data_IF_117882237088
#
_entry.id   IF_117882237088
#
_cell.length_a   1.000
_cell.length_b   1.000
_cell.length_c   1.000
_cell.angle_alpha   90.00
_cell.angle_beta   90.00
_cell.angle_gamma   90.00
#
_symmetry.space_group_name_H-M   'P 1'
#
loop_
_entity.id
_entity.type
_entity.pdbx_description
1 polymer ?
#
# COMPACT_ATOMS: atom_id res chain seq x y z
N UNK A 1 -16.78 -2.71 6.36
CA UNK A 1 -17.33 -3.38 4.91
C UNK A 1 -18.78 -4.11 4.74
N UNK A 2 -18.97 -4.56 5.75
CA UNK A 2 -20.34 -5.22 6.29
C UNK A 2 -21.34 -3.80 5.77
N UNK A 3 -21.40 -2.74 6.39
CA UNK A 3 -22.28 -1.63 5.73
C UNK A 3 -22.52 -1.32 4.18
N UNK A 4 -21.09 -1.47 3.97
CA UNK A 4 -20.86 -1.59 2.46
C UNK A 4 -21.43 -2.25 1.46
N UNK A 5 -22.07 -3.62 2.18
CA UNK A 5 -22.26 -4.99 1.26
C UNK A 5 -23.60 -4.85 1.16
N UNK A 6 -24.42 -4.57 2.04
CA UNK A 6 -25.79 -4.48 2.12
C UNK A 6 -26.82 -3.75 0.81
N UNK A 7 -26.44 -2.88 0.36
CA UNK A 7 -26.52 -2.26 -1.47
C UNK A 7 -26.58 -2.94 -2.38
N UNK A 8 -25.67 -3.93 -2.14
CA UNK A 8 -25.92 -5.11 -3.27
C UNK A 8 -26.15 -6.07 -2.97
N UNK A 9 -27.04 -6.28 -2.07
CA UNK A 9 -27.81 -7.73 -1.60
C UNK A 9 -26.98 -8.48 -0.83
N UNK A 10 -26.18 -8.14 -0.18
CA UNK A 10 -25.09 -9.21 0.34
C UNK A 10 -24.82 -8.50 1.92
N UNK A 11 -25.36 -9.56 2.46
CA UNK A 11 -25.67 -9.34 3.91
C UNK A 11 -23.81 -9.59 4.59
N UNK A 12 -23.09 -8.59 5.11
CA UNK A 12 -21.67 -8.39 5.61
C UNK A 12 -21.77 -8.98 6.79
N UNK A 13 -22.61 -9.26 7.56
CA UNK A 13 -22.37 -9.57 9.43
C UNK A 13 -22.40 -11.16 8.80
N UNK A 14 -23.63 -11.82 8.11
CA UNK A 14 -23.51 -13.16 7.81
C UNK A 14 -22.55 -13.64 6.84
N UNK A 15 -22.12 -13.02 6.32
CA UNK A 15 -20.99 -13.43 5.54
C UNK A 15 -19.33 -13.20 6.58
N UNK A 16 -19.25 -12.28 7.51
CA UNK A 16 -18.43 -12.54 8.24
C UNK A 16 -18.38 -13.65 9.23
N UNK A 17 -19.91 -13.67 9.69
CA UNK A 17 -20.12 -14.97 10.56
C UNK A 17 -19.74 -16.62 9.86
N UNK A 18 -19.77 -16.48 8.70
CA UNK A 18 -19.82 -17.86 8.12
C UNK A 18 -18.57 -17.75 8.01
N UNK A 19 -17.20 -17.38 8.02
CA UNK A 19 -16.18 -17.38 8.21
C UNK A 19 -15.28 -16.66 9.56
N UNK A 20 -16.25 -17.42 10.40
CA UNK A 20 -16.03 -17.75 12.42
C UNK A 20 -15.54 -15.72 12.30
N UNK A 21 -15.91 -15.08 11.94
CA UNK A 21 -15.53 -13.42 12.70
C UNK A 21 -17.14 -13.34 13.42
N UNK A 22 -16.81 -13.72 14.86
CA UNK A 22 -18.18 -13.23 15.45
C UNK A 22 -18.33 -11.65 15.79
N UNK A 23 -17.05 -10.79 15.95
CA UNK A 23 -17.15 -9.35 16.03
C UNK A 23 -16.07 -8.97 14.92
N UNK A 24 -16.32 -7.80 14.40
CA UNK A 24 -15.86 -7.69 13.15
C UNK A 24 -14.28 -6.59 13.81
N UNK A 25 -13.65 -7.36 13.45
CA UNK A 25 -11.91 -6.80 14.12
C UNK A 25 -11.69 -5.08 13.21
N UNK A 26 -11.02 -4.33 13.54
CA UNK A 26 -10.55 -3.21 12.49
C UNK A 26 -9.94 -3.62 11.39
N UNK A 27 -9.31 -4.82 11.44
CA UNK A 27 -8.67 -4.92 10.10
C UNK A 27 -8.99 -6.68 10.23
N UNK A 28 -9.60 -7.20 9.28
CA UNK A 28 -8.98 -8.65 9.04
C UNK A 28 -8.09 -9.16 8.64
N UNK A 29 -7.32 -10.73 8.63
CA UNK A 29 -6.46 -11.06 7.77
C UNK A 29 -6.64 -11.00 6.45
N UNK A 30 -5.50 -10.57 6.16
CA UNK A 30 -5.39 -10.63 4.30
C UNK A 30 -6.36 -12.38 3.84
N UNK A 31 -6.13 -13.39 4.25
CA UNK A 31 -6.49 -14.39 3.84
C UNK A 31 -8.20 -14.47 3.36
N UNK A 32 -8.98 -13.82 4.90
CA UNK A 32 -9.60 -13.63 5.50
C UNK A 32 -10.65 -12.52 4.60
N UNK A 33 -10.00 -11.23 4.37
CA UNK A 33 -10.55 -10.21 3.48
C UNK A 33 -10.66 -10.90 2.18
N UNK A 34 -9.55 -11.72 1.66
CA UNK A 34 -9.88 -12.02 0.03
C UNK A 34 -11.13 -13.37 -0.05
N UNK A 35 -11.18 -13.68 1.24
CA UNK A 35 -12.05 -14.86 1.16
C UNK A 35 -13.37 -14.13 1.31
N UNK A 36 -13.46 -13.66 2.16
CA UNK A 36 -14.66 -12.39 2.32
C UNK A 36 -15.19 -11.95 0.89
N UNK A 37 -14.13 -11.26 0.09
CA UNK A 37 -14.80 -10.49 -1.25
C UNK A 37 -15.08 -11.11 -1.86
N UNK A 38 -14.24 -12.49 -2.44
CA UNK A 38 -14.82 -13.52 -3.66
C UNK A 38 -16.09 -14.06 -3.21
N UNK A 39 -16.80 -14.43 -1.76
CA UNK A 39 -17.80 -14.55 -1.57
C UNK A 39 -18.83 -13.60 -1.49
N UNK A 40 -18.58 -12.32 -1.73
CA UNK A 40 -19.90 -11.08 -1.68
C UNK A 40 -19.88 -10.99 -3.43
N UNK A 41 -18.87 -10.81 -3.96
CA UNK A 41 -18.68 -10.97 -5.74
C UNK A 41 -19.32 -12.45 -6.48
N UNK A 42 -19.46 -13.72 -5.81
CA UNK A 42 -20.49 -14.83 -5.97
C UNK A 42 -21.98 -14.67 -5.70
N UNK A 43 -21.86 -14.45 -4.52
CA UNK A 43 -23.31 -13.89 -3.95
C UNK A 43 -24.00 -13.13 -4.87
N UNK A 44 -23.71 -11.66 -5.02
CA UNK A 44 -23.92 -10.81 -5.82
C UNK A 44 -24.21 -11.03 -7.38
N UNK A 45 -23.45 -11.64 -7.72
CA UNK A 45 -23.10 -11.72 -9.28
C UNK A 45 -22.88 -10.61 -9.90
N UNK A 46 -21.94 -9.68 -9.25
CA UNK A 46 -21.22 -8.61 -8.79
C UNK A 46 -19.93 -8.29 -9.45
N UNK A 47 -19.00 -8.84 -10.45
CA UNK A 47 -17.81 -8.64 -10.65
C UNK A 47 -17.24 -7.65 -10.42
N UNK A 48 -17.75 -6.06 -10.21
CA UNK A 48 -17.05 -4.88 -9.84
C UNK A 48 -17.58 -4.85 -8.20
N UNK A 49 -17.87 -6.16 -7.54
CA UNK A 49 -18.60 -5.34 -6.20
C UNK A 49 -17.64 -4.40 -5.28
N UNK A 50 -16.07 -5.00 -5.34
CA UNK A 50 -15.04 -4.57 -4.50
C UNK A 50 -15.05 -3.29 -5.33
N UNK A 51 -15.05 -2.90 -6.07
CA UNK A 51 -14.88 -1.25 -6.80
C UNK A 51 -16.00 -0.42 -6.76
N UNK A 52 -17.22 -0.77 -6.42
CA UNK A 52 -18.08 0.33 -6.11
C UNK A 52 -18.33 0.42 -4.53
N UNK A 53 -17.88 -0.67 -3.98
CA UNK A 53 -17.90 -0.52 -2.52
C UNK A 53 -17.35 0.52 -2.10
N UNK A 54 -15.79 0.61 -2.91
CA UNK A 54 -14.64 1.54 -3.03
C UNK A 54 -15.29 2.93 -2.99
N UNK A 55 -16.17 2.61 -3.77
CA UNK A 55 -16.72 4.15 -4.38
C UNK A 55 -17.21 4.94 -3.11
N UNK A 56 -17.42 4.45 -2.24
CA UNK A 56 -18.71 4.61 -1.09
C UNK A 56 -17.40 5.05 0.31
N UNK A 57 -16.43 4.57 -0.20
CA UNK A 57 -15.35 5.21 1.25
C UNK A 57 -15.08 6.87 1.05
N UNK A 58 -14.66 7.04 2.61
CA UNK A 58 -14.89 8.51 2.73
C UNK A 58 -13.51 8.87 3.60
N UNK A 59 -12.76 10.18 3.00
CA UNK A 59 -11.56 10.50 4.46
C UNK A 59 -11.85 9.60 5.57
N UNK A 60 -12.66 9.88 6.10
CA UNK A 60 -12.94 9.54 7.85
C UNK A 60 -12.91 7.94 7.86
N UNK A 61 -13.08 7.40 7.17
CA UNK A 61 -12.87 6.06 7.00
C UNK A 61 -11.62 5.28 7.29
N UNK A 62 -10.45 6.54 6.84
CA UNK A 62 -9.13 5.89 6.79
C UNK A 62 -8.91 6.93 7.91
N UNK A 63 -9.49 7.79 8.89
CA UNK A 63 -9.32 7.96 10.27
C UNK A 63 -7.96 9.17 9.86
N UNK A 64 -7.14 9.26 10.81
CA UNK A 64 -6.43 10.28 10.48
C UNK A 64 -5.75 10.22 9.27
N UNK A 65 -5.08 9.52 8.90
CA UNK A 65 -4.84 9.43 7.35
C UNK A 65 -5.11 9.82 6.62
N UNK A 66 -6.88 8.94 6.14
CA UNK A 66 -7.99 10.27 5.20
C UNK A 66 -8.17 11.53 5.66
N UNK A 67 -7.92 11.99 6.76
CA UNK A 67 -8.45 13.52 7.25
C UNK A 67 -6.96 14.62 6.97
N UNK A 68 -5.90 13.68 7.16
CA UNK A 68 -4.34 14.43 6.43
C UNK A 68 -4.46 14.23 5.32
N UNK A 69 -4.61 13.15 4.23
CA UNK A 69 -4.67 13.60 3.02
C UNK A 69 -5.67 14.78 2.52
N UNK A 70 -6.81 14.53 2.88
CA UNK A 70 -8.12 15.82 2.63
C UNK A 70 -7.48 17.39 2.98
N UNK A 71 -6.31 17.44 3.91
CA UNK A 71 -5.19 18.85 3.87
C UNK A 71 -4.19 18.73 3.38
N UNK A 72 -3.82 18.12 2.48
CA UNK A 72 -2.63 17.98 2.00
C UNK A 72 -2.85 19.55 0.91
N UNK A 73 -1.89 19.87 0.11
CA UNK A 73 -2.12 21.04 -0.93
C UNK A 73 -2.28 20.78 -2.15
N UNK A 74 -1.75 19.37 -2.33
CA UNK A 74 -2.12 18.38 -4.30
C UNK A 74 -2.22 17.16 -4.06
N UNK A 75 -2.63 16.94 -5.17
CA UNK A 75 -2.52 15.14 -5.22
C UNK A 75 -1.37 14.65 -4.76
N UNK A 76 0.06 15.11 -5.29
CA UNK A 76 1.34 14.70 -5.14
C UNK A 76 1.68 14.68 -3.45
N UNK A 77 1.68 15.84 -2.92
CA UNK A 77 1.96 15.73 -1.63
C UNK A 77 0.95 14.37 -0.44
N UNK A 78 -0.17 14.31 -1.42
CA UNK A 78 -1.32 13.14 -0.41
C UNK A 78 -0.60 11.96 -1.05
N UNK A 79 -0.44 11.63 -2.11
CA UNK A 79 0.11 10.54 -2.24
C UNK A 79 1.92 10.14 -1.21
N UNK A 80 2.40 11.01 -1.64
CA UNK A 80 3.48 11.45 -0.63
C UNK A 80 3.36 10.87 0.40
N UNK A 81 2.32 11.44 1.29
CA UNK A 81 1.72 11.05 2.77
C UNK A 81 1.55 9.67 2.70
N UNK A 82 0.77 9.32 1.94
CA UNK A 82 0.45 8.10 2.23
C UNK A 82 1.53 6.58 2.09
N UNK A 83 2.88 7.00 1.27
CA UNK A 83 3.70 6.61 0.65
C UNK A 83 4.93 6.79 1.87
N UNK A 84 4.91 7.69 3.25
CA UNK A 84 4.95 7.84 4.55
C UNK A 84 4.85 6.80 5.20
N UNK A 85 3.48 6.25 5.48
CA UNK A 85 2.95 5.39 6.37
C UNK A 85 1.93 4.42 5.51
N UNK A 86 2.89 3.44 4.71
CA UNK A 86 2.51 2.54 4.13
C UNK A 86 1.63 1.37 4.94
N UNK A 87 2.42 0.95 6.38
CA UNK A 87 1.43 0.25 7.16
C UNK A 87 0.12 0.50 7.54
N UNK A 88 -0.05 1.89 7.58
CA UNK A 88 -1.79 2.67 7.91
C UNK A 88 -2.01 1.91 6.99
N UNK A 89 -2.13 1.91 5.79
CA UNK A 89 -2.71 1.70 4.43
C UNK A 89 -2.87 0.36 4.54
N UNK A 90 -2.23 -0.71 4.35
CA UNK A 90 -1.85 -2.11 4.45
C UNK A 90 -0.98 -2.90 4.52
N UNK A 91 -1.19 -4.36 5.16
CA UNK A 91 -0.20 -4.84 5.58
C UNK A 91 0.09 -6.30 4.71
N UNK A 92 -0.38 -5.92 3.19
CA UNK A 92 -0.81 -7.32 2.38
C UNK A 92 0.35 -6.64 1.22
N UNK A 93 0.36 -4.92 0.54
CA UNK A 93 1.03 -4.79 -0.54
C UNK A 93 1.86 -3.80 0.25
N UNK A 94 2.84 -3.60 -1.02
CA UNK A 94 3.74 -2.18 -1.34
C UNK A 94 3.06 -1.71 -2.18
N UNK A 95 3.78 -0.35 -1.48
CA UNK A 95 3.29 1.30 -2.90
C UNK A 95 4.50 1.31 -2.83
N UNK A 96 4.92 1.99 -4.52
CA UNK A 96 5.99 2.25 -5.50
C UNK A 96 5.41 3.22 -6.11
N UNK A 97 6.52 4.62 -5.85
CA UNK A 97 6.34 5.56 -6.81
C UNK A 97 7.05 5.79 -8.07
N UNK A 98 6.91 6.05 -8.38
CA UNK A 98 8.21 5.76 -10.08
C UNK A 98 7.55 6.69 -11.60
N UNK A 99 8.60 7.56 -12.04
CA UNK A 99 8.30 8.32 -13.54
C UNK A 99 7.49 6.88 -14.17
N UNK A 100 6.24 7.87 -15.12
CA UNK A 100 6.42 7.10 -16.24
C UNK A 100 6.13 7.97 -17.40
N UNK A 101 5.92 7.59 -18.76
CA UNK A 101 5.93 8.61 -20.33
C UNK A 101 5.12 9.81 -19.71
N UNK A 102 3.83 9.18 -18.96
CA UNK A 102 2.77 10.17 -18.98
C UNK A 102 2.87 11.16 -17.60
N UNK A 103 3.73 10.65 -16.98
CA UNK A 103 3.85 11.33 -15.60
C UNK A 103 4.21 10.72 -14.29
N UNK A 104 3.62 10.43 -13.52
CA UNK A 104 4.15 9.31 -11.99
C UNK A 104 3.26 8.20 -11.99
N UNK A 105 3.48 6.71 -11.50
CA UNK A 105 2.58 5.84 -11.57
C UNK A 105 2.90 5.06 -10.08
N UNK A 106 1.88 4.76 -9.65
CA UNK A 106 1.76 4.39 -8.08
C UNK A 106 1.79 2.73 -8.36
N UNK A 107 2.49 2.30 -8.24
CA UNK A 107 2.28 0.60 -8.10
C UNK A 107 2.10 0.31 -6.66
N UNK A 108 1.17 -1.04 -6.98
CA UNK A 108 0.56 -1.46 -5.96
C UNK A 108 1.10 -3.17 -6.37
N UNK A 109 2.25 -3.28 -5.48
CA UNK A 109 2.73 -5.39 -5.42
C UNK A 109 2.00 -5.57 -4.64
N UNK A 110 1.70 -7.22 -4.70
CA UNK A 110 1.30 -7.96 -3.23
C UNK A 110 2.46 -7.97 -2.71
N UNK A 111 2.91 -8.04 -1.12
CA UNK A 111 4.38 -8.11 -0.57
C UNK A 111 4.51 -9.92 -0.42
N UNK A 112 5.08 -10.45 -0.49
CA UNK A 112 5.64 -12.09 -0.74
C UNK A 112 5.48 -12.74 0.41
N UNK A 113 4.30 -13.74 -0.29
CA UNK A 113 3.57 -14.71 0.26
C UNK A 113 2.03 -14.16 1.22
N UNK A 114 1.76 -13.00 0.74
CA UNK A 114 0.21 -11.89 0.91
C UNK A 114 -0.08 -12.03 -0.68
N UNK A 115 -1.19 -12.75 -0.88
CA UNK A 115 -2.29 -12.82 -1.88
C UNK A 115 -3.59 -12.21 -1.57
N UNK A 116 -3.54 -10.91 -2.17
CA UNK A 116 -5.03 -10.58 -1.12
C UNK A 116 -6.17 -10.39 -1.57
N UNK A 117 -6.24 -11.50 -3.03
CA UNK A 117 -7.04 -11.38 -3.83
C UNK A 117 -7.23 -10.44 -4.84
N UNK A 118 -7.82 -10.41 -6.36
CA UNK A 118 -8.12 -9.68 -7.14
C UNK A 118 -9.11 -8.68 -6.37
N UNK A 119 -10.02 -8.99 -5.69
CA UNK A 119 -11.09 -8.19 -5.17
C UNK A 119 -10.72 -7.19 -4.21
N UNK A 120 -9.63 -8.03 -3.03
CA UNK A 120 -9.23 -6.86 -2.12
C UNK A 120 -8.02 -5.90 -2.64
N UNK A 121 -6.96 -6.24 -3.90
CA UNK A 121 -6.43 -5.16 -4.60
C UNK A 121 -7.29 -4.01 -5.21
N UNK A 122 -8.34 -4.71 -5.72
CA UNK A 122 -9.36 -3.41 -6.73
C UNK A 122 -9.86 -2.64 -5.64
N UNK A 123 -10.32 -3.02 -4.60
CA UNK A 123 -11.03 -2.32 -3.08
C UNK A 123 -9.99 -1.50 -2.67
N UNK A 124 -8.79 -1.68 -1.85
CA UNK A 124 -7.65 -1.19 -2.10
C UNK A 124 -7.54 0.45 -2.54
N UNK A 125 -7.37 -0.32 -3.98
CA UNK A 125 -6.94 0.54 -4.98
C UNK A 125 -7.92 1.61 -5.38
N UNK A 126 -8.98 1.42 -5.24
CA UNK A 126 -10.13 2.24 -5.45
C UNK A 126 -11.05 3.16 -4.91
N UNK A 127 -10.51 2.32 -3.05
CA UNK A 127 -10.74 3.47 -2.26
C UNK A 127 -9.47 4.55 -2.00
N UNK A 128 -8.21 4.23 -2.22
CA UNK A 128 -7.54 5.41 -2.29
C UNK A 128 -7.73 6.36 -3.43
N UNK A 129 -8.37 6.05 -4.39
CA UNK A 129 -8.44 6.85 -5.49
C UNK A 129 -9.70 7.57 -5.13
N UNK A 130 -10.88 6.94 -4.49
CA UNK A 130 -12.02 7.74 -3.95
C UNK A 130 -11.70 8.68 -2.90
N UNK A 131 -10.83 8.42 -2.18
CA UNK A 131 -10.05 9.60 -0.90
C UNK A 131 -9.95 10.17 -1.92
N UNK A 132 -8.44 10.14 -2.49
CA UNK A 132 -7.74 11.30 -3.36
C UNK A 132 -8.43 12.29 -3.99
N UNK A 133 -9.89 11.56 -5.04
CA UNK A 133 -10.96 12.29 -5.70
C UNK A 133 -11.36 13.48 -4.88
N UNK A 134 -12.36 12.50 -3.58
CA UNK A 134 -12.92 13.68 -2.81
C UNK A 134 -11.87 14.89 -2.28
N UNK A 135 -10.36 14.59 -1.82
CA UNK A 135 -9.51 15.97 -1.45
C UNK A 135 -10.08 16.43 -2.60
N UNK A 136 -9.56 16.25 -3.82
CA UNK A 136 -9.34 17.36 -5.22
C UNK A 136 -10.54 17.93 -5.71
N UNK A 137 -12.22 17.53 -4.94
CA UNK A 137 -12.79 17.77 -5.01
C UNK A 137 -13.39 18.06 -6.72
N UNK A 138 -13.23 16.89 -7.31
CA UNK A 138 -13.90 16.79 -8.88
C UNK A 138 -13.12 15.35 -9.32
N UNK A 139 -13.53 15.09 -10.75
CA UNK A 139 -13.19 13.62 -10.93
C UNK A 139 -11.79 13.91 -11.35
N UNK A 140 -11.10 12.98 -10.80
CA UNK A 140 -9.71 12.66 -10.91
C UNK A 140 -9.06 11.17 -12.17
N UNK A 141 -9.04 11.71 -13.04
CA UNK A 141 -9.09 10.89 -14.84
C UNK A 141 -7.28 10.35 -14.70
N UNK A 142 -7.28 9.10 -14.89
CA UNK A 142 -5.83 8.62 -15.00
C UNK A 142 -5.45 8.52 -16.42
N UNK A 143 -4.12 8.75 -17.02
CA UNK A 143 -3.83 8.57 -18.05
C UNK A 143 -3.73 7.01 -18.28
N UNK A 144 -3.58 6.26 -17.35
CA UNK A 144 -3.54 4.45 -17.33
C UNK A 144 -3.96 3.49 -16.11
N UNK A 145 -4.45 2.87 -16.13
CA UNK A 145 -5.25 1.95 -15.26
C UNK A 145 -4.66 0.28 -15.28
N UNK A 146 -4.01 -0.29 -14.87
CA UNK A 146 -3.51 -1.86 -14.66
C UNK A 146 -3.91 -2.63 -13.47
N UNK A 147 -5.12 -3.64 -13.90
CA UNK A 147 -5.33 -5.02 -12.84
C UNK A 147 -4.87 -5.91 -12.86
N UNK A 148 -4.85 -6.29 -11.60
CA UNK A 148 -4.73 -8.34 -11.35
C UNK A 148 -5.22 -9.00 -11.60
N UNK A 149 -6.70 -8.91 -12.11
CA UNK A 149 -7.70 -9.44 -12.45
C UNK A 149 -7.62 -9.84 -13.86
N UNK A 150 -8.20 -10.84 -14.02
CA UNK A 150 -8.89 -10.84 -15.37
C UNK A 150 -9.64 -9.78 -16.22
N UNK A 151 -9.54 -9.88 -17.15
CA UNK A 151 -10.60 -9.03 -17.80
C UNK A 151 -11.80 -9.29 -17.92
N UNK A 152 -12.70 -8.22 -17.35
CA UNK A 152 -14.25 -9.15 -17.15
C UNK A 152 -15.14 -8.58 -18.83
N UNK A 153 -15.82 -9.54 -18.58
CA UNK A 153 -16.43 -8.62 -20.22
C UNK A 153 -17.13 -7.93 -20.36
N UNK A 154 -17.55 -6.88 -19.11
CA UNK A 154 -18.15 -5.63 -19.19
C UNK A 154 -16.61 -4.47 -18.21
N UNK A 155 -15.83 -3.67 -18.74
CA UNK A 155 -14.90 -3.23 -18.58
C UNK A 155 -15.32 -2.05 -17.73
N UNK A 156 -16.52 -1.11 -18.20
CA UNK A 156 -17.29 -0.02 -17.68
C UNK A 156 -16.94 0.66 -16.42
N UNK A 157 -17.12 0.03 -15.48
CA UNK A 157 -16.98 0.22 -14.18
C UNK A 157 -15.94 0.66 -13.58
N UNK A 158 -14.75 0.11 -14.27
CA UNK A 158 -13.25 0.60 -13.82
C UNK A 158 -12.99 1.95 -14.29
N UNK A 159 -13.48 1.86 -16.20
CA UNK A 159 -13.22 3.38 -16.66
C UNK A 159 -13.84 4.16 -16.20
N UNK A 160 -15.25 3.93 -15.77
CA UNK A 160 -16.14 5.36 -14.55
C UNK A 160 -15.61 5.98 -13.81
N UNK A 161 -15.31 4.37 -12.59
CA UNK A 161 -14.39 4.81 -11.34
C UNK A 161 -12.95 5.60 -11.56
N UNK A 162 -12.66 5.21 -12.03
CA UNK A 162 -10.84 5.80 -12.34
C UNK A 162 -11.10 7.04 -13.48
N UNK A 163 -11.73 7.36 -14.05
CA UNK A 163 -12.02 8.51 -15.32
C UNK A 163 -11.14 7.86 -16.05
N UNK A 164 -10.56 6.91 -16.38
CA UNK A 164 -9.49 6.05 -17.48
C UNK A 164 -10.17 5.25 -18.88
N UNK A 165 -9.41 5.84 -20.14
CA UNK A 165 -10.31 4.75 -21.26
C UNK A 165 -9.29 3.79 -20.99
N UNK A 166 -7.93 3.95 -20.72
CA UNK A 166 -6.55 2.64 -20.80
C UNK A 166 -6.49 1.84 -19.86
N UNK A 167 -7.47 0.80 -19.49
CA UNK A 167 -7.55 -0.02 -18.36
C UNK A 167 -7.08 -1.41 -18.98
N UNK A 168 -5.82 -1.76 -18.54
CA UNK A 168 -4.84 -3.42 -18.95
C UNK A 168 -5.21 -4.37 -17.77
N UNK A 169 -5.88 -5.24 -17.86
CA UNK A 169 -6.16 -6.84 -16.78
C UNK A 169 -4.40 -7.65 -17.07
N UNK A 170 -5.35 -8.60 -15.67
CA UNK A 170 -4.29 -9.56 -15.87
C UNK A 170 -2.59 -9.57 -15.47
N UNK A 171 -2.41 -8.82 -14.62
CA UNK A 171 -0.94 -7.89 -14.58
C UNK A 171 -0.59 -8.69 -13.34
N UNK A 172 0.77 -9.08 -13.03
CA UNK A 172 1.16 -9.29 -11.56
C UNK A 172 0.88 -8.42 -10.43
N UNK A 173 0.66 -6.89 -11.01
CA UNK A 173 0.66 -5.99 -9.64
C UNK A 173 -0.26 -4.90 -10.42
N UNK A 174 -0.83 -3.85 -9.45
CA UNK A 174 -1.74 -2.91 -9.78
C UNK A 174 -0.63 -1.51 -10.02
N UNK A 175 -1.40 -0.69 -10.98
CA UNK A 175 -0.74 -0.02 -11.37
C UNK A 175 -1.45 1.40 -11.81
N UNK A 176 -1.67 2.68 -10.77
CA UNK A 176 -2.66 3.85 -11.55
C UNK A 176 -1.44 5.34 -12.13
N UNK A 177 -1.64 5.45 -13.17
CA UNK A 177 -0.43 6.88 -13.85
C UNK A 177 -1.54 8.17 -13.73
N UNK A 178 -0.92 8.77 -13.42
CA UNK A 178 -1.13 10.34 -13.26
C UNK A 178 -0.31 11.27 -13.82
N UNK A 179 -1.04 12.34 -14.44
CA UNK A 179 -0.51 13.16 -15.25
C UNK A 179 0.14 13.71 -14.50
N UNK A 180 1.07 15.04 -14.81
CA UNK A 180 1.85 16.31 -14.23
C UNK A 180 0.66 17.15 -13.61
N UNK A 181 0.25 17.36 -14.59
CA UNK A 181 -0.75 18.36 -14.31
C UNK A 181 -2.15 17.91 -13.54
N UNK A 182 -2.59 16.90 -13.09
CA UNK A 182 -3.23 16.45 -12.31
C UNK A 182 -2.43 16.24 -10.66
N UNK A 183 -1.28 15.77 -10.81
CA UNK A 183 -0.60 15.72 -9.72
C UNK A 183 -0.64 17.17 -8.61
N UNK A 184 0.21 18.38 -9.51
CA UNK A 184 0.37 19.80 -9.00
C UNK A 184 -1.06 20.33 -8.71
N UNK A 185 -2.47 19.62 -9.18
CA UNK A 185 -4.01 20.54 -8.94
C UNK A 185 -3.99 20.94 -7.23
N UNK A 186 -3.78 21.98 -6.86
CA UNK A 186 -4.48 22.56 -5.40
C UNK A 186 -5.69 21.82 -4.69
N UNK A 187 -5.89 21.35 -3.73
CA UNK A 187 -6.97 20.96 -3.13
C UNK A 187 -7.67 22.11 -2.80
N UNK A 188 -9.12 22.23 -2.03
CA UNK A 188 -9.95 23.02 -2.25
C UNK A 188 -9.52 23.40 -0.43
N UNK A 189 -9.55 22.03 0.07
CA UNK A 189 -9.39 22.47 1.86
C UNK A 189 -8.59 22.20 2.05
N UNK A 190 -7.22 22.58 1.46
CA UNK A 190 -5.39 22.06 1.85
C UNK A 190 -4.89 23.22 3.10
N UNK A 191 -4.56 22.71 3.95
CA UNK A 191 -4.39 23.10 5.39
C UNK A 191 -3.04 22.66 5.84
N UNK A 192 -1.98 22.96 5.76
CA UNK A 192 -0.60 22.59 6.33
C UNK A 192 -0.75 21.89 7.60
N UNK A 193 -1.40 23.10 8.80
CA UNK A 193 -1.12 22.84 10.24
C UNK A 193 -2.23 21.74 10.53
N UNK A 194 -3.59 21.64 9.80
CA UNK A 194 -3.88 20.42 10.06
C UNK A 194 -3.80 18.91 9.42
N UNK A 195 -2.96 19.09 8.13
CA UNK A 195 -2.62 18.17 7.59
C UNK A 195 -1.27 17.35 8.31
N UNK A 196 -0.34 18.59 9.03
CA UNK A 196 0.79 17.98 9.82
C UNK A 196 0.01 17.34 11.30
N UNK A 197 -0.94 18.34 11.73
CA UNK A 197 -1.44 17.89 13.04
C UNK A 197 -2.16 16.09 13.20
N UNK A 198 -2.78 15.86 12.09
CA UNK A 198 -3.38 14.14 11.81
C UNK A 198 -2.25 13.61 11.52
N UNK A 199 -1.22 14.19 10.53
CA UNK A 199 -0.29 13.30 10.41
C UNK A 199 0.46 12.67 11.84
N UNK A 200 0.78 13.61 12.92
CA UNK A 200 0.97 13.37 13.87
C UNK A 200 0.28 12.09 14.85
N UNK A 201 -0.96 12.11 14.63
CA UNK A 201 -1.99 11.34 15.07
C UNK A 201 -1.32 10.05 14.55
N UNK A 202 -0.90 9.67 13.32
CA UNK A 202 -0.65 8.59 12.75
C UNK A 202 0.83 8.16 13.33
N UNK A 203 1.54 8.77 13.69
CA UNK A 203 2.54 8.27 14.50
C UNK A 203 2.48 7.79 16.25
N UNK A 204 1.31 8.06 16.26
CA UNK A 204 1.10 7.66 18.19
C UNK A 204 -0.16 6.59 18.18
N UNK A 205 -0.83 6.60 16.86
CA UNK A 205 -1.60 5.49 16.63
C UNK A 205 -0.58 3.77 16.74
N UNK A 206 -1.19 2.74 17.24
CA UNK A 206 -0.34 1.60 17.27
C UNK A 206 -0.54 1.25 15.44
N UNK A 207 0.88 1.27 14.91
CA UNK A 207 1.07 0.76 13.68
C UNK A 207 -0.28 -0.37 13.39
N UNK A 208 -1.22 0.09 12.77
CA UNK A 208 -2.42 -0.88 12.53
C UNK A 208 -2.22 -2.19 11.45
N UNK A 209 -0.44 -1.84 11.18
CA UNK A 209 -0.09 -3.10 10.33
C UNK A 209 -0.04 -4.91 10.92
N UNK A 210 -0.26 -4.94 12.35
CA UNK A 210 -0.17 -6.32 13.25
C UNK A 210 -1.24 -7.06 12.98
N UNK A 211 -1.66 -7.62 11.73
CA UNK A 211 -2.30 -8.72 11.85
C UNK A 211 -1.89 -10.09 11.97
N UNK A 212 -0.08 -10.17 12.12
CA UNK A 212 0.53 -11.14 12.85
C UNK A 212 1.50 -10.79 13.45
N UNK A 213 1.55 -11.31 14.81
CA UNK A 213 2.72 -10.81 16.45
C UNK A 213 3.47 -11.02 16.11
N UNK A 214 3.72 -12.00 15.36
CA UNK A 214 4.90 -12.75 14.85
C UNK A 214 5.56 -11.93 14.00
N UNK A 215 5.24 -11.99 13.05
CA UNK A 215 5.87 -11.41 11.69
C UNK A 215 6.28 -10.02 11.76
N UNK A 216 5.22 -8.84 12.84
CA UNK A 216 5.72 -7.50 13.58
C UNK A 216 7.32 -7.90 14.56
N UNK A 217 7.16 -9.05 14.75
CA UNK A 217 8.46 -8.95 15.76
C UNK A 217 9.66 -9.07 14.64
N UNK A 218 9.49 -10.16 13.82
CA UNK A 218 10.58 -9.80 12.71
C UNK A 218 10.83 -8.82 12.09
N UNK A 219 9.57 -8.03 11.80
CA UNK A 219 9.80 -6.78 10.89
C UNK A 219 10.86 -6.32 11.80
N UNK A 220 10.39 -6.01 13.10
CA UNK A 220 11.23 -4.91 13.86
C UNK A 220 12.30 -5.69 14.04
N UNK A 221 13.26 -6.74 13.84
CA UNK A 221 14.29 -7.39 13.94
C UNK A 221 15.01 -7.01 13.01
N UNK A 222 14.06 -7.13 12.04
CA UNK A 222 14.82 -6.95 11.09
C UNK A 222 15.21 -5.46 10.92
N UNK A 223 14.50 -4.36 11.04
CA UNK A 223 14.86 -3.00 10.87
C UNK A 223 15.96 -2.54 11.85
N UNK A 224 15.87 -3.22 13.39
CA UNK A 224 17.17 -3.22 13.89
C UNK A 224 18.27 -3.49 13.56
N UNK A 225 18.62 -4.65 12.84
CA UNK A 225 19.52 -5.59 12.60
C UNK A 225 20.04 -4.53 10.97
N UNK A 226 19.16 -4.07 10.23
CA UNK A 226 19.75 -3.07 9.06
C UNK A 226 20.54 -1.96 9.60
N UNK A 227 20.67 -1.46 10.64
CA UNK A 227 21.45 -0.29 10.89
C UNK A 227 22.29 -0.67 11.93
N UNK A 228 22.95 -2.35 12.20
CA UNK A 228 23.51 -3.14 12.83
C UNK A 228 24.87 -3.73 11.48
N UNK A 229 23.69 -3.80 10.18
CA UNK A 229 24.62 -4.85 9.32
C UNK A 229 25.06 -5.88 9.85
N UNK A 230 23.32 -6.39 10.54
CA UNK A 230 23.02 -8.03 10.93
C UNK A 230 21.63 -7.87 10.91
N UNK A 231 21.43 -8.23 9.71
CA UNK A 231 19.90 -8.73 8.89
C UNK A 231 19.21 -9.37 8.31
N UNK A 232 20.64 -10.91 8.39
CA UNK A 232 20.58 -12.40 7.98
C UNK A 232 19.29 -13.39 8.94
N UNK A 233 19.18 -14.29 8.27
CA UNK A 233 18.02 -15.21 8.62
C UNK A 233 18.78 -16.06 10.27
N UNK A 234 20.43 -15.76 10.81
CA UNK A 234 20.67 -16.55 11.45
C UNK A 234 20.57 -15.00 12.84
N UNK A 235 21.29 -14.13 12.38
CA UNK A 235 20.88 -13.15 13.75
C UNK A 235 19.45 -12.48 13.93
N UNK A 236 18.89 -12.36 12.98
CA UNK A 236 17.03 -12.60 13.17
C UNK A 236 16.72 -13.37 13.75
N UNK A 237 16.49 -14.76 13.98
CA UNK A 237 16.38 -15.86 14.67
C UNK A 237 17.37 -15.78 16.49
N UNK A 238 18.44 -15.25 15.88
CA UNK A 238 19.17 -15.13 17.54
C UNK A 238 18.49 -13.97 17.73
N UNK A 239 17.77 -12.82 17.44
CA UNK A 239 16.75 -11.96 18.43
C UNK A 239 15.90 -12.40 18.82
N UNK A 240 15.24 -13.19 17.73
CA UNK A 240 13.67 -13.62 18.41
C UNK A 240 14.02 -14.74 19.61
N UNK A 241 15.38 -15.49 19.66
CA UNK A 241 15.37 -16.71 20.89
C UNK A 241 15.00 -18.10 19.71
N UNK A 242 14.69 -18.25 19.11
CA UNK A 242 14.49 -19.01 18.27
C UNK A 242 15.63 -19.68 17.46
N UNK A 243 15.68 -21.23 16.69
CA UNK A 243 16.35 -21.59 15.85
C UNK A 243 15.87 -21.23 14.60
N UNK A 244 17.27 -20.97 13.63
CA UNK A 244 16.93 -20.61 12.22
C UNK A 244 16.19 -21.26 11.61
N UNK A 245 16.10 -22.71 12.17
CA UNK A 245 15.41 -23.73 11.67
C UNK A 245 13.74 -23.86 11.98
N UNK A 246 13.43 -22.90 12.87
CA UNK A 246 12.13 -22.55 13.26
C UNK A 246 11.28 -21.37 12.77
N UNK A 247 12.57 -20.60 12.55
CA UNK A 247 12.01 -19.35 11.74
C UNK A 247 11.71 -19.94 10.05
N UNK A 248 12.41 -20.59 9.48
CA UNK A 248 12.63 -20.81 7.89
C UNK A 248 11.12 -21.71 8.23
N UNK A 249 10.66 -22.42 8.82
CA UNK A 249 9.11 -23.30 8.94
C UNK A 249 7.94 -21.77 8.99
N UNK A 250 8.46 -21.16 9.77
CA UNK A 250 7.52 -20.22 10.46
C UNK A 250 7.02 -19.11 8.64
N UNK A 251 8.21 -19.00 8.30
CA UNK A 251 8.35 -17.89 7.02
C UNK A 251 7.67 -19.41 5.70
N UNK A 252 7.77 -20.91 6.13
CA UNK A 252 7.05 -21.25 4.92
C UNK A 252 5.95 -21.96 5.32
N UNK A 253 5.41 -21.50 6.42
CA UNK A 253 3.86 -21.77 6.90
C UNK A 253 3.08 -20.73 6.42
N UNK A 254 3.84 -19.22 6.49
CA UNK A 254 2.95 -18.04 5.95
C UNK A 254 3.53 -18.15 4.25
N UNK A 255 3.96 -18.95 3.58
CA UNK A 255 4.66 -18.73 2.63
C UNK A 255 5.40 -17.16 2.08
N UNK A 256 6.00 -16.96 3.01
CA UNK A 256 6.89 -15.83 3.04
C UNK A 256 8.34 -16.36 2.76
N UNK A 257 9.16 -15.20 2.41
CA UNK A 257 10.69 -15.05 1.96
C UNK A 257 11.16 -14.04 2.62
N UNK A 258 11.89 -14.73 3.45
CA UNK A 258 12.84 -13.83 4.07
C UNK A 258 13.17 -12.95 3.40
N UNK A 259 14.35 -12.82 2.43
CA UNK A 259 15.16 -12.43 1.85
C UNK A 259 14.24 -11.31 0.87
N UNK A 260 12.96 -11.20 0.29
CA UNK A 260 11.99 -10.23 -0.05
C UNK A 260 11.63 -9.45 0.97
N UNK A 261 11.25 -10.20 1.83
CA UNK A 261 10.50 -8.85 3.35
C UNK A 261 11.69 -8.27 3.60
N UNK A 262 13.09 -8.67 3.77
CA UNK A 262 14.07 -7.75 4.33
C UNK A 262 14.29 -6.43 3.23
N UNK A 263 13.99 -7.33 1.80
CA UNK A 263 14.32 -5.98 0.35
C UNK A 263 13.29 -5.24 0.56
N UNK A 264 11.99 -5.19 1.14
CA UNK A 264 10.38 -4.64 0.88
C UNK A 264 10.46 -3.74 2.06
N UNK A 265 11.58 -4.07 2.86
CA UNK A 265 11.52 -3.25 4.58
C UNK A 265 13.11 -2.52 3.90
N UNK A 266 13.74 -2.91 3.56
CA UNK A 266 15.26 -1.61 2.96
C UNK A 266 14.27 -0.79 1.74
N UNK A 267 13.44 -1.24 1.06
CA UNK A 267 12.80 -0.50 0.19
C UNK A 267 12.40 0.93 0.72
N UNK A 268 11.07 0.39 1.55
CA UNK A 268 10.11 1.32 2.21
C UNK A 268 11.08 2.38 3.38
N UNK A 269 12.23 1.56 3.90
CA UNK A 269 12.99 2.67 4.24
C UNK A 269 13.57 3.80 3.70
N UNK A 270 13.99 3.19 2.85
CA UNK A 270 14.93 3.92 1.85
C UNK A 270 14.24 5.34 1.53
N UNK A 271 12.75 5.21 1.20
CA UNK A 271 12.24 6.45 0.60
C UNK A 271 11.88 7.34 1.84
N UNK A 272 11.59 6.64 3.24
CA UNK A 272 11.47 7.49 4.43
C UNK A 272 12.80 8.35 4.37
N UNK A 273 13.84 7.30 4.25
CA UNK A 273 15.58 8.49 4.22
C UNK A 273 15.65 9.44 3.50
N UNK A 274 15.25 9.09 2.08
CA UNK A 274 15.14 9.80 0.68
C UNK A 274 14.34 11.18 1.24
N UNK A 275 13.03 11.09 1.26
CA UNK A 275 12.19 12.24 2.24
C UNK A 275 12.72 13.38 3.06
N UNK A 276 13.48 12.58 3.97
CA UNK A 276 14.44 12.89 5.14
C UNK A 276 15.60 14.18 4.30
N UNK A 277 15.68 13.79 3.39
CA UNK A 277 16.90 14.48 2.85
C UNK A 277 18.49 14.11 3.12
N UNK A 278 18.54 13.01 3.65
CA UNK A 278 19.38 12.43 3.74
C UNK A 278 20.52 11.60 2.84
N UNK A 279 22.15 11.91 3.52
CA UNK A 279 22.76 11.47 1.92
C UNK A 279 23.02 10.31 1.79
N UNK A 280 23.58 9.94 0.38
CA UNK A 280 23.02 8.15 -0.51
C UNK A 280 23.90 7.50 0.52
N UNK A 281 24.87 7.84 0.82
CA UNK A 281 26.09 7.23 2.11
C UNK A 281 25.29 6.61 3.16
N UNK A 282 24.54 7.94 3.71
CA UNK A 282 24.10 7.66 4.87
C UNK A 282 22.55 6.65 5.01
N UNK A 283 22.06 6.41 3.74
CA UNK A 283 21.11 5.74 3.61
C UNK A 283 21.49 4.51 3.17
N UNK A 284 22.29 4.41 2.32
CA UNK A 284 23.46 3.37 1.93
C UNK A 284 23.59 2.31 3.70
N UNK A 285 24.38 3.12 4.30
CA UNK A 285 24.78 2.29 5.51
C UNK A 285 23.71 2.20 6.73
N UNK A 286 22.80 2.60 7.00
CA UNK A 286 21.21 2.71 7.70
C UNK A 286 20.44 1.61 6.86
N UNK A 287 20.61 1.46 5.51
CA UNK A 287 19.95 0.27 5.11
C UNK A 287 20.68 -1.47 5.02
N UNK A 288 22.12 -1.10 5.82
CA UNK A 288 22.95 -2.38 5.62
C UNK A 288 23.82 -2.66 4.76
N UNK A 289 24.08 -1.93 3.99
CA UNK A 289 24.40 -2.07 2.42
C UNK A 289 25.79 -1.38 2.60
N UNK A 290 27.09 -2.19 1.88
CA UNK A 290 27.99 -2.16 2.27
C UNK A 290 28.64 -0.71 1.64
N UNK A 291 27.91 0.01 0.57
CA UNK A 291 28.60 0.95 -0.10
C UNK A 291 27.05 1.48 -0.47
N UNK A 292 27.20 3.28 -1.30
CA UNK A 292 26.26 3.40 -1.92
C UNK A 292 25.73 3.31 -3.40
N UNK A 293 26.59 2.24 -3.95
CA UNK A 293 26.73 1.94 -5.62
C UNK A 293 25.90 0.78 -5.12
N UNK A 294 25.62 -0.37 -4.02
CA UNK A 294 25.17 -1.16 -3.83
C UNK A 294 24.22 -0.84 -4.07
N UNK A 295 23.61 0.02 -2.60
CA UNK A 295 22.45 0.61 -2.93
C UNK A 295 21.60 1.23 -3.77
N UNK A 296 22.16 1.75 -4.59
CA UNK A 296 21.61 2.63 -5.58
C UNK A 296 20.97 1.33 -6.88
N UNK A 297 21.57 0.78 -6.58
CA UNK A 297 21.36 -0.84 -8.05
C UNK A 297 20.63 -1.62 -7.20
N UNK A 298 20.12 -1.26 -5.52
CA UNK A 298 18.78 -2.27 -5.57
C UNK A 298 18.29 -1.18 -5.29
N UNK A 299 18.11 0.15 -4.78
CA UNK A 299 17.26 1.30 -5.62
C UNK A 299 16.75 1.00 -6.39
N UNK A 300 17.35 1.10 -7.72
CA UNK A 300 17.14 0.96 -9.23
C UNK A 300 16.57 -0.74 -9.32
N UNK A 301 16.38 -1.36 -8.72
CA UNK A 301 15.66 -2.71 -8.97
C UNK A 301 14.24 -2.27 -8.25
N UNK A 302 14.13 -1.70 -7.31
CA UNK A 302 12.54 -1.54 -6.68
C UNK A 302 12.44 -0.66 -7.36
N UNK A 303 12.61 0.52 -7.77
CA UNK A 303 11.91 1.86 -8.21
C UNK A 303 12.31 1.81 -9.35
N UNK A 304 12.88 1.79 -10.45
CA UNK A 304 13.23 1.35 -11.80
C UNK A 304 14.28 2.81 -12.20
N UNK A 305 14.30 3.30 -11.18
CA UNK A 305 15.09 4.82 -11.48
C UNK A 305 16.23 5.07 -9.85
N UNK A 306 17.46 5.62 -10.35
CA UNK A 306 18.25 5.83 -9.56
C UNK A 306 17.68 6.74 -8.12
N UNK A 307 18.52 6.57 -6.72
CA UNK A 307 18.12 7.29 -5.98
C UNK A 307 18.18 8.78 -5.74
N UNK A 308 19.77 9.17 -7.04
CA UNK A 308 19.64 10.45 -6.99
C UNK A 308 19.08 10.92 -8.02
N UNK A 309 18.11 10.81 -9.44
CA UNK A 309 17.28 10.83 -10.06
C UNK A 309 16.00 10.85 -9.36
N UNK A 310 15.43 10.43 -8.70
CA UNK A 310 14.54 10.15 -7.53
C UNK A 310 14.46 11.65 -7.14
N UNK A 311 15.65 11.80 -5.64
CA UNK A 311 15.70 12.97 -5.43
C UNK A 311 15.30 14.40 -6.11
N UNK A 312 16.00 13.96 -7.70
CA UNK A 312 15.94 15.73 -8.18
C UNK A 312 15.00 16.09 -8.99
N UNK A 313 13.47 14.86 -8.79
CA UNK A 313 12.47 15.49 -9.19
C UNK A 313 11.51 15.50 -8.13
N UNK A 314 11.81 15.51 -7.12
CA UNK A 314 11.42 16.02 -5.77
C UNK A 314 11.37 17.71 -5.41
N UNK A 315 12.75 18.21 -5.72
CA UNK A 315 13.16 19.28 -5.93
C UNK A 315 12.46 19.84 -6.86
N UNK A 316 11.81 20.00 -7.39
CA UNK A 316 11.74 20.73 -8.94
C UNK A 316 9.91 20.97 -8.93
#
# INVERSE_FOLDING_TARGET
>A
MPDTLSDYGVDGDALLAELGVEQAPDRLPTQLTAHAWQLAANRSGNPAIALQAAGKIKPTDWGPLGLAVQHCQNLRDAIALCLRHPGYISNSVSLQWQPHPDGMALIVRPLSGQLPGHESMEFGMAAGHSILQRALGRPLALSKLVQTRREPADISPWQRHYHCRHVDFGAEFGCKVYTDAMLDLPFPDADQAACEHFEQQIQTLPSAAVTDPWLAKVEQEILRGLTQGRCDQRAVAEALEISPRHLQRQFKQRQLRFTQLVDDLRAAQAMRLLAANRSLNDIALQLGFSDHSNFSRAFRRWYGVSPSDYRGRDNR
#
